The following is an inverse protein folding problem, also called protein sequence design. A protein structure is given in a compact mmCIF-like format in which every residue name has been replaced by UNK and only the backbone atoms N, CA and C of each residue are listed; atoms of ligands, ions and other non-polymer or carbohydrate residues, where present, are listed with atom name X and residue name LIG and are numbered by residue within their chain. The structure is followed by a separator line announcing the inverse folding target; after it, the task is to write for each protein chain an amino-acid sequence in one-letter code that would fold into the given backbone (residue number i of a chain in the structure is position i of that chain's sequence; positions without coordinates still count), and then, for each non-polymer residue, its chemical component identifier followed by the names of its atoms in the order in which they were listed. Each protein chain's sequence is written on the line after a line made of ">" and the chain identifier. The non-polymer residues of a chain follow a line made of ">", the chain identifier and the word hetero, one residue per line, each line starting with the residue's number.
data_IF_518106779380
#
_entry.id   IF_518106779380
#
_cell.length_a   1.000
_cell.length_b   1.000
_cell.length_c   1.000
_cell.angle_alpha   90.00
_cell.angle_beta   90.00
_cell.angle_gamma   90.00
#
_symmetry.space_group_name_H-M   'P 1'
#
loop_
_entity.id
_entity.type
_entity.pdbx_description
1 polymer ?
#
# COMPACT_ATOMS: atom_id res chain seq x y z
N UNK A 1 -20.00 6.11 22.69
CA UNK A 1 -18.46 5.06 23.05
C UNK A 1 -18.36 4.84 20.95
N UNK A 2 -17.67 5.54 20.25
CA UNK A 2 -16.78 5.12 18.81
C UNK A 2 -16.53 3.98 19.31
N UNK A 3 -16.86 2.73 17.93
CA UNK A 3 -16.81 1.07 18.14
C UNK A 3 -15.10 1.26 17.49
N UNK A 4 -14.03 0.98 18.04
CA UNK A 4 -12.31 0.62 17.58
C UNK A 4 -12.69 0.22 16.00
N UNK A 5 -11.94 0.86 15.44
CA UNK A 5 -12.06 0.04 14.31
C UNK A 5 -10.60 -0.86 14.09
N UNK A 6 -11.48 -1.70 13.27
CA UNK A 6 -10.35 -3.18 13.30
C UNK A 6 -10.12 -3.18 11.61
N UNK A 7 -8.58 -3.24 11.39
CA UNK A 7 -7.90 -3.86 10.13
C UNK A 7 -7.65 -5.28 10.09
N UNK A 8 -7.08 -5.57 9.01
CA UNK A 8 -6.48 -6.86 8.81
C UNK A 8 -5.24 -6.53 8.64
N UNK A 9 -4.03 -6.55 9.44
CA UNK A 9 -2.62 -6.97 8.72
C UNK A 9 -2.11 -7.69 7.29
N UNK A 10 -1.72 -6.21 6.46
CA UNK A 10 -1.47 -7.01 4.86
C UNK A 10 -0.51 -7.84 5.28
N UNK A 11 -0.03 -8.16 5.50
CA UNK A 11 1.24 -9.39 5.99
C UNK A 11 0.93 -10.56 5.81
N UNK A 12 -0.12 -10.77 6.78
CA UNK A 12 -0.96 -12.13 7.77
C UNK A 12 -2.07 -12.39 7.93
N UNK A 13 -2.89 -10.87 7.73
CA UNK A 13 -4.38 -11.14 7.66
C UNK A 13 -5.07 -11.45 9.09
N UNK A 14 -4.03 -10.88 10.57
CA UNK A 14 -4.37 -11.13 11.85
C UNK A 14 -4.85 -9.79 11.69
N UNK A 15 -6.28 -10.09 12.62
CA UNK A 15 -6.90 -8.24 13.05
C UNK A 15 -6.24 -7.66 13.88
N UNK A 16 -6.66 -6.28 13.58
CA UNK A 16 -5.59 -5.22 14.42
C UNK A 16 -6.40 -4.15 15.05
N UNK A 17 -6.86 -3.46 15.89
CA UNK A 17 -7.17 -2.70 16.42
C UNK A 17 -6.44 -1.11 15.51
N UNK A 18 -7.25 -0.25 15.23
CA UNK A 18 -7.15 1.34 14.97
C UNK A 18 -6.58 1.96 16.24
N UNK A 19 -5.96 1.86 16.78
CA UNK A 19 -5.28 2.34 18.18
C UNK A 19 -4.26 2.83 18.84
N UNK A 20 -3.80 4.15 18.69
CA UNK A 20 -2.19 4.74 18.89
C UNK A 20 -1.29 3.60 20.10
N UNK A 21 -1.89 2.81 20.49
CA UNK A 21 -0.85 1.76 21.25
C UNK A 21 -0.04 1.10 20.06
N UNK A 22 -0.60 0.23 19.39
CA UNK A 22 -0.21 -0.41 18.41
C UNK A 22 1.32 0.49 17.46
N UNK A 23 2.60 1.01 17.82
CA UNK A 23 3.49 1.69 16.89
C UNK A 23 3.31 0.86 15.52
N UNK A 24 3.40 -0.25 15.07
CA UNK A 24 3.78 -0.77 13.68
C UNK A 24 2.52 -0.76 12.81
N UNK A 25 0.87 -0.44 13.24
CA UNK A 25 -0.26 0.00 12.32
C UNK A 25 0.32 0.35 11.16
N UNK A 26 -0.14 -0.16 9.88
CA UNK A 26 -1.32 -1.30 10.18
C UNK A 26 -1.14 -2.55 9.88
N UNK A 27 0.23 -2.96 10.74
CA UNK A 27 0.44 -4.27 10.83
C UNK A 27 0.69 -4.99 12.35
N UNK A 28 0.31 -5.91 12.84
CA UNK A 28 0.36 -6.59 13.66
C UNK A 28 1.70 -6.32 14.49
N UNK A 29 2.63 -6.30 13.67
CA UNK A 29 4.26 -6.53 14.58
C UNK A 29 5.05 -5.82 13.67
N UNK A 30 6.24 -5.58 14.15
CA UNK A 30 7.99 -5.10 13.12
C UNK A 30 8.04 -6.42 12.06
N UNK A 31 7.88 -7.58 12.87
CA UNK A 31 8.04 -8.55 11.77
C UNK A 31 7.20 -8.54 10.72
N UNK A 32 6.05 -8.42 10.72
CA UNK A 32 5.41 -8.19 9.54
C UNK A 32 5.48 -6.72 8.52
N UNK A 33 5.95 -5.81 8.95
CA UNK A 33 6.25 -4.40 8.28
C UNK A 33 7.28 -5.09 7.87
N UNK A 34 8.02 -5.40 8.36
CA UNK A 34 9.93 -5.72 7.16
C UNK A 34 9.30 -6.67 6.10
N UNK A 35 8.69 -7.59 6.87
CA UNK A 35 8.25 -8.35 5.75
C UNK A 35 7.55 -7.63 4.42
N UNK A 36 6.79 -6.51 4.76
CA UNK A 36 6.11 -5.98 3.66
C UNK A 36 6.94 -5.22 2.93
N UNK A 37 7.91 -4.43 3.30
CA UNK A 37 9.38 -3.64 3.13
C UNK A 37 9.70 -4.32 2.02
N UNK A 38 10.44 -5.54 3.06
CA UNK A 38 11.18 -6.86 1.93
C UNK A 38 10.45 -7.25 0.50
N UNK A 39 9.17 -7.46 0.64
CA UNK A 39 8.23 -7.87 -0.91
C UNK A 39 8.40 -6.37 -1.74
N UNK A 40 8.51 -5.28 -1.09
CA UNK A 40 8.87 -3.89 -1.72
C UNK A 40 9.52 -4.09 -2.89
N UNK A 41 10.90 -4.08 -1.57
CA UNK A 41 12.24 -4.41 -2.41
C UNK A 41 12.96 -5.40 -3.29
N UNK A 42 11.89 -6.33 -3.11
CA UNK A 42 12.41 -8.13 -4.31
C UNK A 42 11.06 -7.50 -5.36
N UNK A 43 10.33 -6.29 -5.96
CA UNK A 43 9.57 -6.29 -6.25
C UNK A 43 8.14 -7.28 -6.58
N UNK A 44 8.16 -7.86 -5.19
CA UNK A 44 6.94 -8.97 -5.33
C UNK A 44 5.27 -8.10 -5.30
N UNK A 45 5.52 -7.08 -4.84
CA UNK A 45 4.74 -5.48 -5.05
C UNK A 45 4.59 -5.39 -6.17
N UNK A 46 3.95 -5.57 -7.09
CA UNK A 46 4.00 -4.85 -8.65
C UNK A 46 2.52 -4.43 -8.90
N UNK A 47 2.36 -3.13 -9.41
CA UNK A 47 1.17 -2.76 -10.43
C UNK A 47 1.15 -3.42 -11.61
N UNK A 48 0.16 -4.30 -12.14
CA UNK A 48 0.17 -4.29 -13.71
C UNK A 48 -0.05 -3.70 -14.51
N UNK A 49 0.89 -2.93 -15.62
CA UNK A 49 0.25 -2.07 -16.55
C UNK A 49 -0.28 -2.82 -17.61
N UNK A 50 -1.67 -2.41 -18.25
CA UNK A 50 -2.35 -2.48 -19.79
C UNK A 50 -1.04 -2.83 -20.75
N UNK A 51 -1.45 -3.66 -21.92
CA UNK A 51 -0.74 -3.38 -22.96
C UNK A 51 -0.66 -1.98 -23.66
N UNK A 52 -2.13 -1.59 -23.20
CA UNK A 52 -1.79 0.03 -24.21
C UNK A 52 -1.51 1.03 -23.42
N UNK A 53 -0.89 0.68 -22.23
CA UNK A 53 -0.90 1.82 -21.53
C UNK A 53 0.61 3.06 -22.04
N UNK A 54 1.28 2.12 -22.88
CA UNK A 54 2.76 2.93 -22.98
C UNK A 54 1.85 4.03 -23.73
N UNK A 55 1.00 4.08 -24.75
CA UNK A 55 0.54 5.13 -25.28
C UNK A 55 0.09 6.02 -24.92
N UNK A 56 -0.76 6.05 -23.35
CA UNK A 56 -1.71 7.18 -22.99
C UNK A 56 -0.58 7.87 -22.45
N UNK A 57 0.77 7.61 -21.26
CA UNK A 57 1.44 7.86 -20.92
C UNK A 57 2.56 9.29 -21.42
N UNK A 58 2.44 8.76 -23.19
CA UNK A 58 3.31 9.59 -24.15
C UNK A 58 2.35 10.12 -24.43
N UNK A 59 1.23 10.33 -24.38
CA UNK A 59 0.14 11.27 -25.16
C UNK A 59 0.58 12.69 -24.66
N UNK A 60 0.27 13.60 -25.34
CA UNK A 60 1.10 14.99 -25.31
C UNK A 60 0.17 15.55 -24.06
N UNK A 61 -0.93 15.05 -23.46
CA UNK A 61 -1.97 15.81 -22.19
C UNK A 61 -1.41 16.07 -21.24
N UNK A 62 -0.17 15.65 -21.13
CA UNK A 62 0.92 16.23 -19.60
C UNK A 62 1.49 17.65 -20.04
N UNK A 63 0.97 18.10 -20.91
CA UNK A 63 1.41 19.80 -21.12
C UNK A 63 0.89 20.72 -20.61
N UNK A 64 -0.57 20.09 -20.24
CA UNK A 64 -1.63 21.25 -19.85
C UNK A 64 -1.97 21.85 -18.69
N UNK A 65 -1.31 20.76 -17.66
CA UNK A 65 -0.79 20.91 -16.28
C UNK A 65 -0.22 21.70 -15.33
N UNK A 66 0.55 22.63 -16.07
CA UNK A 66 1.51 23.62 -15.87
C UNK A 66 1.31 25.28 -16.12
N UNK A 67 -0.08 24.83 -16.47
CA UNK A 67 -0.31 26.64 -16.78
C UNK A 67 -1.15 26.71 -15.27
#
# INVERSE_FOLDING_TARGET
>A
MTKPMTIDCPTCGTAVQWDTTNAFRPFCSDRCKLIDLGAWASEEHKIPVSPDAEDDLFSEDLSERLH
#
